data_IF_267050085447
#
_entry.id   IF_267050085447
#
_cell.length_a   1.000
_cell.length_b   1.000
_cell.length_c   1.000
_cell.angle_alpha   90.00
_cell.angle_beta   90.00
_cell.angle_gamma   90.00
#
_symmetry.space_group_name_H-M   'P 1'
#
loop_
_entity.id
_entity.type
_entity.pdbx_description
1 polymer ?
#
# COMPACT_ATOMS: atom_id res chain seq x y z
N UNK A 1 15.77 2.48 -12.81
CA UNK A 1 16.33 1.59 -12.14
C UNK A 1 15.79 0.62 -11.21
N UNK A 2 15.47 -0.34 -10.62
CA UNK A 2 14.96 -0.62 -9.25
C UNK A 2 16.04 -1.39 -8.33
N UNK A 3 16.20 -0.30 -7.58
CA UNK A 3 17.79 -0.95 -6.12
C UNK A 3 17.04 -2.12 -5.56
N UNK A 4 17.81 -2.81 -5.03
CA UNK A 4 17.46 -4.09 -4.04
C UNK A 4 18.30 -3.36 -3.20
N UNK A 5 16.86 -2.62 -2.33
CA UNK A 5 17.25 -2.13 -1.11
C UNK A 5 16.86 -3.25 -0.17
N UNK A 6 17.56 -3.23 1.40
CA UNK A 6 17.51 -4.28 1.95
C UNK A 6 16.60 -4.37 3.04
N UNK A 7 16.52 -4.90 4.06
CA UNK A 7 15.40 -5.63 5.15
C UNK A 7 15.27 -3.91 6.22
N UNK A 8 16.44 -3.02 6.37
CA UNK A 8 16.21 -1.94 7.10
C UNK A 8 15.41 -1.22 6.31
N UNK A 9 15.72 -0.69 5.30
CA UNK A 9 15.31 0.27 4.62
C UNK A 9 13.09 0.18 4.96
N UNK A 10 13.18 -1.44 4.08
CA UNK A 10 11.56 -1.66 4.52
C UNK A 10 11.14 -1.32 5.96
N UNK A 11 11.72 -1.83 6.93
CA UNK A 11 11.85 -1.64 8.11
C UNK A 11 11.55 0.10 8.66
N UNK A 12 12.72 0.99 8.22
CA UNK A 12 12.74 2.49 8.22
C UNK A 12 11.28 3.22 7.50
N UNK A 13 10.53 2.54 6.51
CA UNK A 13 9.37 3.06 5.61
C UNK A 13 8.23 2.54 6.38
N UNK A 14 8.30 1.17 7.11
CA UNK A 14 7.39 0.66 7.80
C UNK A 14 6.90 1.59 9.38
N UNK A 15 8.19 2.19 9.80
CA UNK A 15 8.40 2.72 11.21
C UNK A 15 7.71 4.19 11.32
N UNK A 16 8.43 4.67 10.04
CA UNK A 16 8.47 6.14 9.98
C UNK A 16 6.86 6.33 10.41
N UNK A 17 6.71 8.26 10.44
CA UNK A 17 5.61 8.54 10.87
C UNK A 17 4.72 10.15 10.06
N UNK A 18 5.26 10.34 8.65
CA UNK A 18 5.10 10.74 8.52
C UNK A 18 4.51 10.70 7.27
N UNK A 19 4.51 9.84 6.51
CA UNK A 19 3.45 9.40 5.35
C UNK A 19 2.52 8.38 5.89
N UNK A 20 1.11 7.88 5.67
CA UNK A 20 0.71 6.84 5.61
C UNK A 20 1.26 5.60 5.19
N UNK A 21 1.04 4.39 5.63
CA UNK A 21 1.62 3.26 5.30
C UNK A 21 0.66 1.94 5.05
N UNK A 22 -0.01 1.58 4.17
CA UNK A 22 -0.38 -0.09 4.24
C UNK A 22 -0.23 -1.35 3.77
N UNK A 23 0.39 -2.24 4.65
CA UNK A 23 1.24 -3.42 4.09
C UNK A 23 -0.05 -4.46 4.07
N UNK A 24 0.12 -4.74 2.78
CA UNK A 24 -0.90 -6.17 2.14
C UNK A 24 -0.51 -7.28 2.67
N UNK A 25 -1.40 -8.03 3.11
CA UNK A 25 -0.97 -9.54 3.68
C UNK A 25 -2.28 -10.56 2.88
N UNK A 26 -1.48 -11.68 2.30
CA UNK A 26 -2.64 -12.43 1.15
C UNK A 26 -3.14 -13.56 1.95
N UNK A 27 -2.64 -13.97 3.17
CA UNK A 27 -2.97 -14.96 4.24
C UNK A 27 -4.73 -15.13 4.30
N UNK A 28 -5.08 -16.27 4.04
CA UNK A 28 -6.50 -16.53 5.22
C UNK A 28 -6.59 -15.80 6.41
N UNK A 29 -7.82 -15.50 6.44
CA UNK A 29 -8.09 -14.94 8.03
C UNK A 29 -6.68 -13.71 8.21
N UNK A 30 -6.27 -13.23 7.20
CA UNK A 30 -5.56 -11.93 7.41
C UNK A 30 -6.08 -10.79 7.18
N UNK A 31 -5.44 -9.58 8.03
CA UNK A 31 -6.29 -8.32 8.03
C UNK A 31 -4.92 -7.09 7.36
N UNK A 32 -5.46 -6.14 6.81
CA UNK A 32 -4.54 -5.20 6.56
C UNK A 32 -3.45 -4.65 7.86
N UNK A 33 -2.43 -4.10 7.73
CA UNK A 33 -1.93 -3.35 8.43
C UNK A 33 -1.80 -2.10 8.13
N UNK A 34 -1.95 -0.68 8.93
CA UNK A 34 -2.04 0.46 8.62
C UNK A 34 -0.92 1.04 9.55
N UNK A 35 -0.31 2.16 8.90
CA UNK A 35 -0.02 3.13 9.67
C UNK A 35 -0.17 4.96 8.86
N UNK A 36 -0.49 5.02 10.20
CA UNK A 36 -1.22 6.51 9.90
C UNK A 36 -0.41 8.04 10.75
N UNK A 37 0.03 9.05 10.24
CA UNK A 37 0.38 10.21 11.07
C UNK A 37 -0.56 10.16 11.80
N UNK A 38 -0.05 10.25 13.03
CA UNK A 38 -1.23 10.85 14.50
C UNK A 38 -1.97 11.97 14.20
N UNK A 39 -3.21 11.22 14.30
CA UNK A 39 -4.56 12.46 14.29
C UNK A 39 -5.83 12.08 15.02
N UNK A 40 -6.18 12.66 16.21
CA UNK A 40 -7.29 12.31 17.14
C UNK A 40 -8.24 11.32 16.66
N UNK A 41 -8.60 12.05 15.40
CA UNK A 41 -9.88 11.04 14.58
C UNK A 41 -9.14 9.81 13.75
N UNK A 42 -7.79 9.37 14.08
CA UNK A 42 -7.61 8.31 12.95
C UNK A 42 -8.36 7.26 13.04
N UNK A 43 -9.19 6.97 14.05
CA UNK A 43 -10.05 5.43 14.21
C UNK A 43 -11.26 5.94 13.28
N UNK A 44 -11.87 7.07 13.19
CA UNK A 44 -13.12 7.18 12.70
C UNK A 44 -12.66 7.66 11.17
N UNK A 45 -11.43 8.15 10.66
CA UNK A 45 -11.33 8.24 9.51
C UNK A 45 -10.58 6.89 8.98
N UNK A 46 -10.43 6.09 9.58
CA UNK A 46 -10.35 4.71 8.80
C UNK A 46 -11.48 3.96 8.49
N UNK A 47 -12.23 4.17 9.48
CA UNK A 47 -13.61 3.41 9.98
C UNK A 47 -14.59 4.00 8.28
N UNK A 48 -14.54 5.40 8.62
CA UNK A 48 -15.33 6.13 7.50
C UNK A 48 -17.21 5.81 7.57
N UNK A 49 -17.42 5.37 8.28
CA UNK A 49 -19.19 5.58 8.37
C UNK A 49 -19.44 4.17 8.30
N UNK A 50 -18.17 2.86 8.22
CA UNK A 50 -18.74 1.84 7.91
C UNK A 50 -18.82 0.92 9.51
N UNK A 51 -19.91 -0.14 9.23
CA UNK A 51 -20.02 -0.80 10.46
C UNK A 51 -19.17 -1.14 10.99
N UNK A 52 -17.83 -2.39 10.31
CA UNK A 52 -16.63 -2.70 10.71
C UNK A 52 -15.73 -1.52 11.61
N UNK A 53 -15.08 -1.97 12.69
CA UNK A 53 -14.20 -1.55 13.34
C UNK A 53 -12.94 -1.55 12.85
N UNK A 54 -12.16 -0.58 12.88
CA UNK A 54 -10.55 -0.77 12.66
C UNK A 54 -9.93 -1.25 13.73
N UNK A 55 -9.05 -2.34 13.53
CA UNK A 55 -8.64 -2.31 15.62
C UNK A 55 -6.78 -1.82 15.65
N UNK A 56 -6.93 -1.66 16.75
CA UNK A 56 -5.74 -0.72 17.29
C UNK A 56 -4.84 -2.20 17.99
N UNK A 57 -3.48 -1.78 17.44
CA UNK A 57 -2.54 -2.98 17.76
C UNK A 57 -1.93 -2.39 18.53
N UNK A 58 -2.09 -2.06 19.85
CA UNK A 58 -0.53 -1.06 20.51
C UNK A 58 0.21 -1.47 21.10
N UNK A 59 0.97 -2.70 21.15
CA UNK A 59 1.89 -3.30 21.20
C UNK A 59 3.27 -3.19 20.12
N UNK A 60 2.22 -2.98 19.09
CA UNK A 60 3.42 -3.00 17.80
C UNK A 60 3.22 -1.28 17.03
N UNK A 61 2.04 -0.92 17.56
CA UNK A 61 1.67 0.72 17.14
C UNK A 61 1.18 0.55 15.49
N UNK A 62 0.21 -0.13 15.37
CA UNK A 62 -0.59 -0.11 13.42
C UNK A 62 -2.16 -0.54 14.11
N UNK A 63 -2.94 0.01 13.06
CA UNK A 63 -4.16 -0.25 12.46
C UNK A 63 -4.20 -1.98 11.95
N UNK A 64 -5.23 -2.55 12.38
CA UNK A 64 -5.57 -3.67 11.34
C UNK A 64 -6.69 -3.24 10.68
N UNK A 65 -7.13 -3.43 9.50
CA UNK A 65 -8.39 -3.28 8.39
C UNK A 65 -8.93 -4.43 7.61
N UNK A 66 -10.00 -4.24 7.08
CA UNK A 66 -9.85 -5.44 6.52
C UNK A 66 -9.75 -5.18 4.70
N UNK A 67 -9.53 -6.43 4.22
CA UNK A 67 -8.69 -6.32 2.67
C UNK A 67 -9.37 -5.92 1.68
N UNK A 68 -10.77 -5.88 2.29
CA UNK A 68 -11.63 -4.96 1.51
C UNK A 68 -11.41 -3.49 1.33
N UNK A 69 -11.12 -2.75 2.29
CA UNK A 69 -11.05 -1.47 2.29
C UNK A 69 -9.75 -1.00 1.49
N UNK A 70 -8.61 -1.63 0.78
CA UNK A 70 -7.26 -1.41 0.56
C UNK A 70 -7.31 -0.49 -0.72
N UNK A 71 -8.13 -0.52 -1.81
CA UNK A 71 -8.48 0.73 -2.86
C UNK A 71 -8.88 1.82 -2.12
N UNK A 72 -9.95 2.18 -0.92
CA UNK A 72 -10.47 3.30 -0.20
C UNK A 72 -9.51 3.66 0.58
N UNK A 73 -8.63 3.15 1.19
CA UNK A 73 -7.79 4.11 2.10
C UNK A 73 -6.42 4.41 1.16
N UNK A 74 -6.12 3.38 0.01
CA UNK A 74 -5.38 4.02 -0.55
C UNK A 74 -5.77 5.79 -1.25
N UNK A 75 -6.96 5.70 -1.92
CA UNK A 75 -7.64 6.78 -2.62
C UNK A 75 -7.69 7.96 -1.49
N UNK A 76 -8.02 7.37 -0.39
CA UNK A 76 -8.48 8.38 0.72
C UNK A 76 -7.13 8.86 1.09
N UNK A 77 -5.95 8.20 0.97
CA UNK A 77 -4.60 8.65 1.72
C UNK A 77 -4.52 9.73 0.74
N UNK A 78 -4.08 8.86 -0.14
CA UNK A 78 -4.17 10.16 -1.47
C UNK A 78 -4.38 11.49 -1.59
N UNK A 79 -5.91 11.62 -1.09
CA UNK A 79 -6.82 12.74 -0.96
C UNK A 79 -6.25 13.34 0.13
N UNK A 80 -5.87 12.93 1.57
CA UNK A 80 -6.15 13.22 2.68
C UNK A 80 -4.46 13.74 2.43
N UNK A 81 -3.29 13.25 2.22
CA UNK A 81 -2.01 13.00 2.25
C UNK A 81 -1.17 13.66 1.45
N UNK A 82 -1.29 13.58 0.25
CA UNK A 82 -0.80 13.30 -1.33
C UNK A 82 -0.23 12.39 -1.62
N UNK A 83 -0.11 11.56 -0.49
CA UNK A 83 0.94 10.58 -0.74
C UNK A 83 0.77 9.30 0.07
N UNK A 84 1.41 7.76 -0.21
CA UNK A 84 0.69 7.23 0.37
C UNK A 84 2.22 5.64 0.00
N UNK A 85 2.74 4.85 0.97
CA UNK A 85 3.53 3.60 0.91
C UNK A 85 2.08 2.89 0.92
N UNK A 86 2.64 1.94 -0.26
CA UNK A 86 2.04 0.31 -0.44
C UNK A 86 2.96 -0.46 -0.30
N UNK A 87 2.88 -1.12 0.95
CA UNK A 87 3.98 -2.39 1.06
C UNK A 87 3.07 -3.91 0.83
N UNK A 88 3.71 -4.51 -0.43
CA UNK A 88 2.47 -5.60 -0.61
C UNK A 88 3.57 -6.78 -1.09
N UNK A 89 2.83 -8.09 -1.74
CA UNK A 89 3.36 -9.48 -2.14
C UNK A 89 3.82 -8.96 -3.34
N UNK A 90 5.34 -9.49 -3.82
CA UNK A 90 5.78 -9.48 -5.17
C UNK A 90 6.09 -10.33 -5.69
N UNK A 91 5.48 -10.87 -6.95
CA UNK A 91 5.92 -11.94 -7.87
C UNK A 91 6.51 -11.56 -9.00
N UNK A 92 8.37 -12.05 -8.84
CA UNK A 92 9.24 -11.31 -9.75
C UNK A 92 8.90 -12.19 -11.24
N UNK A 93 8.22 -13.16 -11.02
CA UNK A 93 7.85 -14.07 -13.00
C UNK A 93 6.37 -13.35 -13.16
N UNK A 94 5.86 -12.89 -12.70
CA UNK A 94 4.18 -12.32 -12.76
C UNK A 94 4.65 -10.83 -13.55
N UNK A 95 4.36 -11.07 -15.16
CA UNK A 95 3.89 -10.37 -16.25
C UNK A 95 2.88 -9.39 -16.21
N UNK A 96 3.26 -8.57 -16.13
CA UNK A 96 1.31 -7.08 -16.47
C UNK A 96 0.89 -8.17 -17.21
N UNK A 97 -0.69 -8.01 -17.13
CA UNK A 97 -1.50 -8.87 -17.74
C UNK A 97 -2.18 -7.66 -17.96
N UNK A 98 -3.25 -7.91 -18.75
CA UNK A 98 -3.92 -6.96 -19.36
C UNK A 98 -5.04 -6.14 -18.12
N UNK A 99 -5.53 -7.30 -17.11
CA UNK A 99 -6.44 -6.39 -15.92
C UNK A 99 -5.23 -5.55 -15.44
N UNK A 100 -4.06 -5.82 -15.43
CA UNK A 100 -3.00 -4.90 -14.96
C UNK A 100 -3.44 -3.67 -15.11
N UNK A 101 -3.23 -3.77 -16.52
CA UNK A 101 -2.55 -2.49 -17.70
C UNK A 101 -4.17 -1.76 -17.32
N UNK A 102 -5.35 -2.07 -17.37
CA UNK A 102 -6.64 -1.86 -17.48
C UNK A 102 -7.26 -1.72 -16.54
N UNK A 103 -6.41 -1.88 -14.90
CA UNK A 103 -6.97 -1.80 -13.91
C UNK A 103 -7.49 -0.52 -13.22
N UNK A 104 -8.80 -0.62 -12.70
CA UNK A 104 -9.29 0.49 -11.77
C UNK A 104 -9.27 0.45 -10.33
N UNK A 105 -8.44 -0.21 -9.77
CA UNK A 105 -8.16 -0.33 -8.43
C UNK A 105 -6.39 -0.18 -8.36
N UNK A 106 -6.27 -0.54 -7.13
CA UNK A 106 -4.53 -0.29 -6.47
C UNK A 106 -4.37 -1.42 -6.59
N UNK A 107 -4.64 -2.45 -6.47
CA UNK A 107 -4.29 -3.79 -6.26
C UNK A 107 -2.96 -4.47 -7.29
N UNK A 108 -1.93 -4.77 -7.14
CA UNK A 108 -0.93 -5.03 -7.96
C UNK A 108 0.20 -6.09 -7.23
N UNK A 109 0.72 -7.31 -8.05
CA UNK A 109 1.91 -7.40 -7.47
C UNK A 109 2.67 -7.91 -8.52
N UNK A 110 2.30 -7.53 -9.68
CA UNK A 110 3.04 -7.33 -10.87
C UNK A 110 5.02 -7.16 -10.50
N UNK A 111 5.55 -7.82 -11.16
CA UNK A 111 7.31 -7.86 -11.42
C UNK A 111 7.81 -6.34 -11.64
N UNK A 112 6.67 -5.53 -12.60
CA UNK A 112 6.42 -4.09 -12.93
C UNK A 112 6.03 -3.12 -11.27
N UNK A 113 6.12 -3.76 -10.75
CA UNK A 113 5.74 -3.00 -9.60
C UNK A 113 4.77 -1.85 -9.31
N UNK A 114 3.83 -1.93 -10.05
CA UNK A 114 2.73 -1.13 -10.33
C UNK A 114 2.99 0.20 -11.45
N UNK A 115 4.35 -0.11 -12.18
CA UNK A 115 4.76 1.10 -12.96
C UNK A 115 3.92 1.20 -14.29
N UNK A 116 3.56 0.21 -14.94
CA UNK A 116 2.24 -0.17 -15.68
C UNK A 116 1.02 0.01 -15.93
N UNK A 117 1.14 0.33 -14.53
CA UNK A 117 -0.98 -0.41 -13.32
C UNK A 117 -1.96 0.66 -13.75
N UNK A 118 -2.86 0.49 -14.44
CA UNK A 118 -3.62 1.37 -14.88
C UNK A 118 -3.19 2.21 -16.33
N UNK A 119 -2.43 1.91 -17.17
CA UNK A 119 -2.12 2.35 -18.01
C UNK A 119 -2.88 2.50 -19.44
N UNK A 120 -3.30 1.56 -19.74
CA UNK A 120 -4.44 1.09 -20.69
C UNK A 120 -5.79 1.79 -20.25
N UNK A 121 -6.37 2.46 -19.34
CA UNK A 121 -6.76 3.50 -18.83
C UNK A 121 -6.64 5.09 -19.36
N UNK A 122 -7.55 5.89 -19.35
CA UNK A 122 -7.07 7.31 -19.26
C UNK A 122 -5.45 7.98 -18.64
N UNK A 123 -4.68 7.21 -18.16
CA UNK A 123 -3.74 7.09 -17.56
C UNK A 123 -3.70 6.32 -16.11
N UNK A 124 -2.76 6.80 -15.47
CA UNK A 124 -2.58 6.16 -13.89
C UNK A 124 -3.30 7.66 -13.49
N UNK A 125 -4.21 7.24 -12.38
CA UNK A 125 -4.73 8.49 -11.32
C UNK A 125 -3.78 8.76 -10.53
N UNK A 126 -2.31 8.33 -10.57
CA UNK A 126 -1.71 8.32 -9.21
C UNK A 126 -0.20 8.58 -9.82
N UNK A 127 0.81 9.10 -9.26
CA UNK A 127 2.26 9.14 -9.96
C UNK A 127 3.09 7.87 -8.53
N UNK A 128 3.58 7.17 -9.55
CA UNK A 128 4.83 6.09 -8.87
C UNK A 128 6.56 6.94 -8.74
N UNK A 129 6.71 7.42 -7.37
CA UNK A 129 7.92 8.29 -7.74
C UNK A 129 9.18 7.55 -7.46
N UNK A 130 8.81 6.53 -6.04
CA UNK A 130 9.63 5.05 -5.91
C UNK A 130 9.08 3.50 -6.10
N UNK A 131 10.04 2.99 -6.59
CA UNK A 131 9.60 0.98 -6.21
C UNK A 131 11.17 0.72 -6.12
N UNK A 132 11.06 -0.64 -4.87
CA UNK A 132 11.55 -1.61 -4.69
C UNK A 132 10.90 -2.83 -4.29
N UNK A 133 12.17 -4.08 -4.36
CA UNK A 133 11.32 -5.38 -3.74
C UNK A 133 12.52 -5.73 -2.75
N UNK A 134 12.42 -6.09 -1.92
CA UNK A 134 12.92 -6.74 -0.66
C UNK A 134 12.55 -8.42 0.07
N UNK A 135 13.43 -8.71 0.69
CA UNK A 135 12.81 -10.14 1.35
C UNK A 135 12.32 -9.51 3.21
N UNK A 136 11.85 -9.38 3.19
CA UNK A 136 11.05 -9.18 4.61
C UNK A 136 10.74 -10.73 5.14
N UNK A 137 11.84 -11.03 6.12
CA UNK A 137 11.65 -12.52 6.47
C UNK A 137 11.60 -13.09 5.15
N UNK A 138 9.91 -14.06 5.57
CA UNK A 138 10.30 -15.08 4.35
C UNK A 138 9.27 -15.03 3.40
N UNK A 139 8.85 -13.51 3.39
CA UNK A 139 7.98 -12.96 1.57
C UNK A 139 9.34 -11.79 1.10
N UNK A 140 9.05 -12.02 0.01
CA UNK A 140 9.17 -10.85 -0.83
C UNK A 140 8.48 -9.68 -1.34
N UNK A 141 8.27 -8.75 -0.68
CA UNK A 141 7.84 -7.51 -0.79
C UNK A 141 8.27 -6.77 -1.79
N UNK A 142 7.39 -6.16 -2.33
CA UNK A 142 7.91 -4.52 -3.42
C UNK A 142 7.34 -3.55 -2.67
N UNK A 143 8.04 -2.43 -2.20
CA UNK A 143 7.30 -1.24 -2.00
C UNK A 143 6.93 -0.19 -2.88
N UNK A 144 5.92 0.35 -2.77
CA UNK A 144 6.02 1.74 -3.62
C UNK A 144 5.40 2.63 -3.37
N UNK A 145 5.84 4.19 -3.05
CA UNK A 145 5.59 5.01 -3.00
C UNK A 145 4.70 5.89 -3.81
N UNK A 146 3.14 5.53 -3.59
CA UNK A 146 2.23 6.62 -4.66
C UNK A 146 2.08 8.02 -4.04
N UNK A 147 1.93 9.35 -5.01
CA UNK A 147 1.61 10.59 -5.04
C UNK A 147 0.27 10.46 -5.47
N UNK A 148 -0.55 11.65 -5.24
CA UNK A 148 -1.79 12.35 -6.09
C UNK A 148 -0.78 13.21 -7.57
N UNK A 149 -1.31 13.15 -8.30
CA UNK A 149 -1.04 13.95 -9.76
C UNK A 149 -1.72 15.69 -8.71
N UNK A 150 -0.84 16.41 -9.39
CA UNK A 150 -1.20 17.53 -9.08
C UNK A 150 -2.30 18.46 -9.78
#
# INVERSE_FOLDING_TARGET
MGGRMDDAELTRIWNQQAIPVILRRTGKGQLLRARLPYANNNRAWLQDGRRLYPAWISGKRYWEIPKAWFNDFVERALRTFGQVYVIQPYREQEKCSPACLNATGHECQCSCMGRNHGAGNDGSWFEISETFATRWGDQILACRLMKARA
#
